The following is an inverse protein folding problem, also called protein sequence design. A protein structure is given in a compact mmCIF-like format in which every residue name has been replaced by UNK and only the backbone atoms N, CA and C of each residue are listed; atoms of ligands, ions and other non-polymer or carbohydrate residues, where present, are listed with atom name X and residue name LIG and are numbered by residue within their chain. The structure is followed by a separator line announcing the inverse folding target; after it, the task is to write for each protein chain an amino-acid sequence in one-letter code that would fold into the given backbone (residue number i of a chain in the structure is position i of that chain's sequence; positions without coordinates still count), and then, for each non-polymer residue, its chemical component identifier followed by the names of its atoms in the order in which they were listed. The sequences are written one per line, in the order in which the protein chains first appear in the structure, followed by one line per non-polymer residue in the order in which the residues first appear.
data_IF_166397962847
#
_entry.id   IF_166397962847
#
_cell.length_a   1.000
_cell.length_b   1.000
_cell.length_c   1.000
_cell.angle_alpha   90.00
_cell.angle_beta   90.00
_cell.angle_gamma   90.00
#
_symmetry.space_group_name_H-M   'P 1'
#
loop_
_entity.id
_entity.type
_entity.pdbx_description
1 polymer ?
#
# COMPACT_ATOMS: atom_id res chain seq x y z
N UNK A 1 32.38 56.64 -39.35
CA UNK A 1 30.81 56.42 -39.67
C UNK A 1 30.81 54.74 -39.47
N UNK A 2 30.68 53.75 -38.14
CA UNK A 2 30.83 52.90 -38.44
C UNK A 2 29.29 52.23 -38.05
N UNK A 3 28.73 51.02 -38.88
CA UNK A 3 27.32 50.99 -39.13
C UNK A 3 27.29 49.84 -38.93
N UNK A 4 26.96 49.06 -37.61
CA UNK A 4 26.44 48.13 -36.85
C UNK A 4 25.27 47.15 -37.05
N UNK A 5 25.27 46.58 -38.25
CA UNK A 5 24.25 45.50 -38.45
C UNK A 5 23.63 44.45 -37.62
N UNK A 6 22.52 44.58 -37.17
CA UNK A 6 21.87 43.89 -35.98
C UNK A 6 21.61 42.81 -36.65
N UNK A 7 21.92 41.39 -36.36
CA UNK A 7 21.61 39.80 -37.04
C UNK A 7 20.25 39.53 -35.86
N UNK A 8 19.03 39.49 -36.78
CA UNK A 8 18.01 39.08 -35.40
C UNK A 8 18.32 37.87 -34.40
N UNK A 9 17.28 38.26 -33.49
CA UNK A 9 17.53 36.78 -32.69
C UNK A 9 16.85 35.92 -33.02
N UNK A 10 17.40 34.49 -32.61
CA UNK A 10 16.22 33.55 -32.77
C UNK A 10 15.43 33.16 -31.71
N UNK A 11 14.35 33.59 -31.13
CA UNK A 11 13.51 33.73 -30.02
C UNK A 11 14.07 32.33 -29.37
N UNK A 12 14.66 32.24 -28.32
CA UNK A 12 14.92 31.04 -27.77
C UNK A 12 13.40 30.19 -27.29
N UNK A 13 12.24 31.16 -26.77
CA UNK A 13 10.94 30.68 -26.50
C UNK A 13 9.90 30.26 -27.90
N UNK A 14 10.30 29.66 -28.93
CA UNK A 14 9.77 28.93 -29.58
C UNK A 14 10.38 27.15 -29.37
N UNK A 15 11.20 27.25 -29.06
CA UNK A 15 11.69 25.79 -28.31
C UNK A 15 11.24 24.83 -27.13
N UNK A 16 10.83 25.90 -26.05
CA UNK A 16 10.19 25.60 -24.93
C UNK A 16 8.23 25.14 -25.34
N UNK A 17 7.84 25.81 -26.05
CA UNK A 17 6.47 25.26 -26.65
C UNK A 17 6.64 24.13 -26.79
N UNK A 18 7.12 23.52 -28.14
CA UNK A 18 7.38 22.17 -28.41
C UNK A 18 7.70 21.64 -27.53
N UNK A 19 8.31 21.66 -26.70
CA UNK A 19 8.69 20.31 -25.43
C UNK A 19 7.86 20.51 -24.92
N UNK A 20 7.04 21.34 -24.20
CA UNK A 20 5.79 21.31 -23.46
C UNK A 20 4.52 20.58 -23.67
N UNK A 21 4.47 20.88 -25.17
CA UNK A 21 3.51 20.03 -25.47
C UNK A 21 4.05 18.66 -25.69
N UNK A 22 5.02 17.98 -26.39
CA UNK A 22 5.05 16.43 -26.22
C UNK A 22 5.18 16.29 -24.87
N UNK A 23 5.60 17.18 -23.65
CA UNK A 23 5.37 16.19 -22.14
C UNK A 23 3.93 16.36 -22.05
N UNK A 24 3.10 17.08 -22.20
CA UNK A 24 2.23 16.82 -22.14
C UNK A 24 0.83 16.14 -22.45
N UNK A 25 1.59 15.34 -24.01
CA UNK A 25 1.03 14.20 -24.52
C UNK A 25 1.59 13.03 -24.00
N UNK A 26 2.91 13.17 -23.89
CA UNK A 26 3.21 12.09 -22.84
C UNK A 26 2.91 11.80 -21.61
N UNK A 27 2.55 12.86 -20.87
CA UNK A 27 1.73 12.63 -19.75
C UNK A 27 0.61 11.94 -19.57
N UNK A 28 -0.14 12.90 -20.78
CA UNK A 28 -1.60 12.29 -20.81
C UNK A 28 -1.79 10.59 -21.33
N UNK A 29 -0.99 10.11 -21.89
CA UNK A 29 -0.92 8.74 -22.59
C UNK A 29 -0.46 8.05 -21.12
N UNK A 30 0.02 8.68 -20.13
CA UNK A 30 0.96 7.67 -19.33
C UNK A 30 0.05 7.75 -17.94
N UNK A 31 -0.27 8.61 -17.98
CA UNK A 31 -1.44 9.54 -16.85
C UNK A 31 -2.72 7.86 -17.03
N UNK A 32 -2.91 7.77 -18.30
CA UNK A 32 -3.82 6.70 -18.22
C UNK A 32 -3.52 5.48 -17.72
N UNK A 33 -2.70 5.41 -17.92
CA UNK A 33 -1.64 3.66 -17.71
C UNK A 33 -1.73 3.24 -16.40
N UNK A 34 -0.93 4.39 -15.73
CA UNK A 34 -0.43 4.13 -14.21
C UNK A 34 -1.37 4.42 -13.83
N UNK A 35 -2.55 5.36 -13.93
CA UNK A 35 -3.95 5.55 -12.53
C UNK A 35 -4.85 4.42 -12.76
N UNK A 36 -4.54 3.80 -14.13
CA UNK A 36 -5.53 2.65 -13.87
C UNK A 36 -4.53 1.15 -13.29
N UNK A 37 -3.72 1.06 -13.26
CA UNK A 37 -2.82 -0.07 -12.73
C UNK A 37 -3.26 0.19 -10.91
N UNK A 38 -3.32 1.39 -10.32
CA UNK A 38 -3.82 1.60 -9.10
C UNK A 38 -5.31 1.73 -8.68
N UNK A 39 -5.92 1.62 -9.25
CA UNK A 39 -7.90 1.99 -9.35
C UNK A 39 -8.17 0.80 -8.69
N UNK A 40 -8.19 0.91 -7.02
CA UNK A 40 -8.39 0.23 -5.78
C UNK A 40 -9.70 1.11 -5.42
N UNK A 41 -11.14 0.91 -5.60
CA UNK A 41 -11.84 2.19 -4.82
C UNK A 41 -11.88 1.18 -3.20
N UNK A 42 -11.29 2.69 -2.67
CA UNK A 42 -11.21 2.52 -1.12
C UNK A 42 -12.86 3.33 -0.51
N UNK A 43 -13.62 2.25 -0.83
CA UNK A 43 -15.08 2.20 -0.20
C UNK A 43 -14.95 1.69 1.37
N UNK A 44 -15.50 2.17 2.82
CA UNK A 44 -15.34 1.69 4.09
C UNK A 44 -14.90 0.48 4.21
N UNK A 45 -13.73 0.12 5.04
CA UNK A 45 -13.62 -0.83 5.14
C UNK A 45 -14.38 -1.62 6.13
N UNK A 46 -14.90 -2.85 5.77
CA UNK A 46 -15.91 -3.77 6.42
C UNK A 46 -14.68 -4.59 7.45
N UNK A 47 -14.81 -4.38 8.53
CA UNK A 47 -14.04 -5.39 9.93
C UNK A 47 -15.28 -6.36 10.03
N UNK A 48 -14.50 -7.01 10.66
CA UNK A 48 -15.21 -8.94 10.92
C UNK A 48 -16.37 -7.98 11.71
N UNK A 49 -16.96 -9.34 12.04
CA UNK A 49 -18.48 -9.28 13.55
C UNK A 49 -17.23 -9.13 14.69
N UNK A 50 -16.13 -10.11 14.45
CA UNK A 50 -15.63 -10.22 15.62
C UNK A 50 -14.91 -9.07 15.74
N UNK A 51 -14.60 -8.13 14.87
CA UNK A 51 -14.01 -6.98 15.33
C UNK A 51 -14.50 -6.08 15.83
N UNK A 52 -16.14 -6.05 14.81
CA UNK A 52 -16.84 -5.09 15.28
C UNK A 52 -17.55 -5.12 16.59
N UNK A 53 -17.22 -6.36 16.89
CA UNK A 53 -17.63 -6.75 18.55
C UNK A 53 -16.66 -5.89 19.50
N UNK A 54 -15.67 -6.66 19.38
CA UNK A 54 -14.69 -5.84 20.50
C UNK A 54 -14.22 -4.59 20.27
N UNK A 55 -15.32 -3.95 18.89
CA UNK A 55 -14.67 -2.08 18.63
C UNK A 55 -16.08 -1.94 19.40
N UNK A 56 -17.43 -2.12 19.55
CA UNK A 56 -18.58 -2.55 19.79
C UNK A 56 -18.84 -2.46 21.25
N UNK A 57 -18.22 -3.47 21.81
CA UNK A 57 -18.48 -4.23 23.59
C UNK A 57 -17.62 -3.44 24.40
N UNK A 58 -18.54 -2.02 24.27
CA UNK A 58 -18.43 -1.08 25.60
C UNK A 58 -18.89 -1.41 26.93
N UNK A 59 -19.44 -2.24 27.21
CA UNK A 59 -20.97 -2.17 28.02
C UNK A 59 -19.94 -3.79 29.09
N UNK A 60 -19.39 -3.75 30.54
CA UNK A 60 -19.13 -4.90 31.05
C UNK A 60 -19.84 -5.71 31.13
N UNK A 61 -19.73 -6.59 30.98
CA UNK A 61 -20.30 -8.61 31.26
C UNK A 61 -20.87 -8.72 29.60
N UNK A 62 -20.10 -9.98 28.91
CA UNK A 62 -20.51 -11.12 28.72
C UNK A 62 -18.93 -11.90 27.99
N UNK A 63 -18.86 -12.89 28.36
CA UNK A 63 -17.44 -14.16 28.23
C UNK A 63 -17.79 -14.37 26.94
N UNK A 64 -16.67 -13.44 25.87
CA UNK A 64 -16.19 -13.96 24.52
C UNK A 64 -16.72 -15.27 24.35
N UNK A 65 -17.66 -16.29 24.05
CA UNK A 65 -17.75 -17.73 23.64
C UNK A 65 -16.86 -17.57 22.63
N UNK A 66 -16.11 -18.54 21.92
CA UNK A 66 -15.44 -19.03 20.75
C UNK A 66 -16.50 -18.79 19.73
N UNK A 67 -16.47 -17.80 18.94
CA UNK A 67 -17.04 -18.05 17.80
C UNK A 67 -16.20 -17.91 16.26
N UNK A 68 -16.20 -18.73 15.51
CA UNK A 68 -15.89 -19.08 14.04
C UNK A 68 -15.16 -18.32 13.61
N UNK A 69 -13.98 -18.64 13.37
CA UNK A 69 -13.35 -17.63 12.33
C UNK A 69 -13.37 -18.17 11.17
N UNK A 70 -14.69 -17.82 10.63
CA UNK A 70 -14.91 -18.06 8.97
C UNK A 70 -15.04 -16.58 7.72
N UNK A 71 -14.16 -15.99 8.22
CA UNK A 71 -14.08 -15.21 6.64
C UNK A 71 -12.43 -16.03 6.62
N UNK A 72 -12.92 -16.74 5.01
CA UNK A 72 -11.43 -17.11 4.89
C UNK A 72 -11.12 -16.07 3.80
N UNK A 73 -10.80 -14.66 3.86
CA UNK A 73 -9.77 -13.86 3.53
C UNK A 73 -9.05 -13.36 4.29
N UNK A 74 -9.49 -13.47 5.91
CA UNK A 74 -8.46 -13.12 7.33
C UNK A 74 -7.59 -14.10 7.64
N UNK A 75 -6.38 -14.21 7.08
CA UNK A 75 -5.52 -15.29 7.97
C UNK A 75 -5.67 -15.36 9.37
N UNK A 76 -5.20 -16.79 9.45
CA UNK A 76 -5.07 -16.56 11.11
C UNK A 76 -3.87 -15.82 11.57
N UNK A 77 -3.59 -15.19 12.81
CA UNK A 77 -2.47 -14.66 13.29
C UNK A 77 -1.58 -15.51 13.64
N UNK A 78 -0.26 -15.75 12.89
CA UNK A 78 0.79 -16.33 13.36
C UNK A 78 1.35 -16.23 14.75
N UNK A 79 1.60 -16.84 15.49
CA UNK A 79 2.53 -17.19 16.56
C UNK A 79 1.46 -16.66 18.22
N UNK A 80 -0.03 -16.09 17.66
CA UNK A 80 -0.73 -15.33 18.15
C UNK A 80 -1.00 -15.75 20.03
N UNK A 81 -0.18 -16.84 20.63
CA UNK A 81 -0.15 -16.98 22.20
C UNK A 81 1.19 -15.94 22.44
N UNK A 82 2.04 -16.43 21.42
CA UNK A 82 3.09 -14.79 21.84
C UNK A 82 2.68 -13.24 22.39
N UNK A 83 1.68 -13.02 21.18
CA UNK A 83 0.60 -11.71 21.47
C UNK A 83 -0.13 -11.70 22.50
N UNK A 84 -0.68 -12.68 23.13
CA UNK A 84 -1.52 -13.04 24.27
C UNK A 84 -0.71 -13.02 26.04
N UNK A 85 0.54 -13.93 25.63
CA UNK A 85 1.26 -14.18 26.80
C UNK A 85 2.03 -12.62 26.92
N UNK A 86 2.31 -11.69 26.02
CA UNK A 86 3.15 -9.74 26.25
C UNK A 86 2.19 -9.40 25.67
N UNK A 87 1.36 -9.15 26.54
CA UNK A 87 0.30 -8.13 26.19
C UNK A 87 1.25 -6.40 25.58
N UNK A 88 2.09 -6.14 26.58
CA UNK A 88 2.93 -4.75 26.08
C UNK A 88 3.71 -5.04 24.60
N UNK A 89 4.36 -6.20 24.75
CA UNK A 89 4.65 -6.10 22.95
C UNK A 89 3.42 -6.53 22.47
N UNK A 90 2.55 -6.59 22.24
CA UNK A 90 1.47 -6.71 21.19
C UNK A 90 0.74 -5.82 21.09
N UNK A 91 0.60 -4.89 22.20
CA UNK A 91 0.01 -3.19 22.16
C UNK A 91 1.39 -2.48 20.96
N UNK A 92 2.65 -2.69 21.26
CA UNK A 92 3.82 -2.35 20.42
C UNK A 92 3.81 -2.80 18.99
N UNK A 93 3.44 -3.81 18.65
CA UNK A 93 3.55 -4.35 17.38
C UNK A 93 1.91 -4.07 16.75
N UNK A 94 0.90 -3.78 17.82
CA UNK A 94 -0.17 -2.98 16.93
C UNK A 94 -0.21 -1.56 16.89
N UNK A 95 0.50 -1.01 17.81
CA UNK A 95 1.29 0.60 17.27
C UNK A 95 1.75 0.54 15.68
N UNK A 96 2.73 -0.11 15.82
CA UNK A 96 3.86 -0.04 14.24
C UNK A 96 3.09 -0.91 13.48
N UNK A 97 1.84 -1.77 13.70
CA UNK A 97 1.11 -1.83 12.36
C UNK A 97 0.21 -0.52 11.70
N UNK A 98 -0.28 -0.17 13.02
CA UNK A 98 -1.31 0.84 12.41
C UNK A 98 -0.55 1.80 12.05
N UNK A 99 0.68 2.46 12.27
CA UNK A 99 1.45 3.34 11.67
C UNK A 99 2.19 3.49 10.46
N UNK A 100 2.48 2.29 10.14
CA UNK A 100 3.26 1.88 9.12
C UNK A 100 2.67 2.60 7.95
N UNK A 101 3.81 2.77 7.18
CA UNK A 101 3.69 3.30 5.76
C UNK A 101 3.60 1.85 5.04
N UNK A 102 2.21 2.29 4.42
CA UNK A 102 2.14 0.90 2.94
C UNK A 102 3.34 1.37 2.07
N UNK A 103 4.05 0.28 1.16
CA UNK A 103 4.53 0.59 0.31
C UNK A 103 4.13 -0.53 -0.77
N UNK A 104 4.44 -0.07 -2.21
CA UNK A 104 4.15 -0.89 -3.57
C UNK A 104 5.11 -1.94 -3.58
N UNK A 105 4.78 -3.00 -3.83
CA UNK A 105 5.56 -4.32 -3.73
C UNK A 105 6.04 -4.26 -5.39
N UNK A 106 7.05 -4.23 -5.63
CA UNK A 106 8.23 -4.90 -6.87
C UNK A 106 7.92 -5.81 -7.04
N UNK A 107 8.03 -6.74 -8.07
CA UNK A 107 8.19 -7.98 -8.26
C UNK A 107 9.77 -8.28 -9.21
N UNK A 108 10.61 -8.82 -8.30
CA UNK A 108 11.88 -9.25 -9.29
C UNK A 108 11.37 -10.08 -10.58
N UNK A 109 12.13 -9.12 -11.97
CA UNK A 109 12.15 -10.14 -12.85
C UNK A 109 12.62 -11.24 -12.86
N UNK A 110 12.65 -12.45 -13.44
CA UNK A 110 13.28 -13.48 -13.57
C UNK A 110 13.95 -13.87 -14.62
N UNK A 111 13.58 -12.98 -15.59
CA UNK A 111 14.72 -12.88 -17.10
C UNK A 111 15.44 -11.70 -17.32
N UNK A 112 15.56 -10.58 -15.88
CA UNK A 112 16.16 -9.72 -16.32
C UNK A 112 17.70 -9.87 -15.92
N UNK A 113 18.70 -9.11 -16.47
CA UNK A 113 19.92 -9.64 -16.96
C UNK A 113 20.57 -8.65 -15.67
N UNK A 114 21.14 -9.50 -14.73
CA UNK A 114 21.85 -8.91 -13.03
C UNK A 114 23.19 -8.50 -13.79
N UNK A 115 22.75 -6.82 -13.54
CA UNK A 115 24.37 -6.25 -13.82
C UNK A 115 24.90 -6.14 -12.36
N UNK A 116 25.69 -6.80 -11.95
CA UNK A 116 26.82 -6.55 -10.99
C UNK A 116 26.69 -5.22 -10.62
N UNK A 117 26.25 -4.77 -9.45
CA UNK A 117 26.36 -3.26 -8.47
C UNK A 117 25.06 -3.01 -8.30
N UNK A 118 24.11 -3.59 -8.14
CA UNK A 118 22.59 -3.34 -7.85
C UNK A 118 22.18 -1.72 -8.50
N UNK A 119 22.34 -1.35 -9.68
CA UNK A 119 21.57 -0.93 -10.24
C UNK A 119 20.24 -1.35 -10.60
N UNK A 120 19.33 -0.66 -10.31
CA UNK A 120 18.13 -0.38 -11.02
C UNK A 120 17.92 -0.02 -12.21
N UNK A 121 17.81 -1.08 -13.02
CA UNK A 121 17.70 -1.05 -14.41
C UNK A 121 16.00 -1.33 -15.19
N UNK A 122 15.85 -0.80 -16.25
CA UNK A 122 14.42 -0.37 -16.80
C UNK A 122 14.57 -2.34 -17.20
N UNK A 123 13.28 -2.51 -16.83
CA UNK A 123 13.04 -4.14 -17.16
C UNK A 123 13.59 -4.93 -15.81
N UNK A 124 14.33 -4.39 -14.74
CA UNK A 124 14.65 -5.45 -13.69
C UNK A 124 13.42 -5.60 -12.84
N UNK A 125 12.45 -5.12 -12.35
CA UNK A 125 11.32 -5.34 -11.72
C UNK A 125 10.03 -5.39 -12.73
N UNK A 126 9.56 -5.73 -12.23
CA UNK A 126 7.85 -5.92 -12.53
C UNK A 126 7.17 -5.40 -11.66
N UNK A 127 5.59 -4.55 -12.05
CA UNK A 127 4.97 -4.80 -11.45
C UNK A 127 3.99 -5.82 -11.35
N UNK A 128 2.55 -5.63 -10.32
CA UNK A 128 1.68 -6.81 -9.72
C UNK A 128 1.60 -7.87 -11.09
N UNK A 129 1.10 -6.85 -11.88
CA UNK A 129 0.64 -7.59 -12.87
C UNK A 129 1.89 -8.33 -13.88
N UNK A 130 2.85 -8.27 -13.63
CA UNK A 130 3.24 -8.60 -14.53
C UNK A 130 4.37 -7.62 -15.68
N UNK A 131 3.59 -6.66 -15.73
CA UNK A 131 4.49 -5.87 -16.67
C UNK A 131 6.11 -5.24 -16.19
N UNK A 132 7.04 -4.77 -16.99
CA UNK A 132 8.01 -4.58 -16.65
C UNK A 132 8.32 -3.19 -16.35
N UNK A 133 8.72 -2.71 -15.15
CA UNK A 133 8.78 -1.12 -14.83
C UNK A 133 10.27 -0.43 -15.21
N UNK A 134 9.68 0.62 -16.17
CA UNK A 134 10.73 1.66 -16.38
C UNK A 134 10.69 2.39 -15.89
N UNK A 135 12.23 3.02 -15.08
CA UNK A 135 12.18 3.83 -14.18
C UNK A 135 12.65 4.79 -14.40
N UNK A 136 12.85 5.55 -16.23
CA UNK A 136 13.97 6.48 -16.87
C UNK A 136 12.61 7.42 -17.51
N UNK A 137 11.57 7.00 -17.86
CA UNK A 137 10.52 7.54 -18.05
C UNK A 137 9.48 8.42 -17.28
N UNK A 138 9.22 7.95 -15.90
CA UNK A 138 8.79 8.86 -14.96
C UNK A 138 7.20 7.85 -14.67
N UNK A 139 6.84 6.82 -15.34
CA UNK A 139 6.23 5.66 -15.00
C UNK A 139 5.97 5.13 -13.85
N UNK A 140 6.95 5.47 -13.01
CA UNK A 140 7.35 4.71 -11.81
C UNK A 140 6.66 5.51 -10.91
N UNK A 141 7.28 7.37 -11.06
CA UNK A 141 6.83 8.13 -10.47
C UNK A 141 5.63 8.24 -10.19
N UNK A 142 5.19 8.15 -10.99
CA UNK A 142 3.43 8.29 -11.16
C UNK A 142 2.65 7.44 -10.35
N UNK A 143 3.03 6.07 -10.84
CA UNK A 143 2.48 5.33 -10.41
C UNK A 143 3.06 4.98 -8.73
N UNK A 144 3.77 5.42 -7.94
CA UNK A 144 4.31 5.51 -6.30
C UNK A 144 3.72 6.56 -5.98
N UNK A 145 3.56 7.61 -6.60
CA UNK A 145 2.72 8.78 -5.98
C UNK A 145 1.29 8.91 -6.37
N UNK A 146 0.71 7.73 -7.06
CA UNK A 146 -0.99 7.10 -7.19
C UNK A 146 -1.40 6.77 -5.97
N UNK A 147 -0.36 5.42 -5.87
CA UNK A 147 -0.50 4.47 -4.76
C UNK A 147 -0.17 5.41 -2.99
N UNK A 148 0.62 6.18 -3.19
CA UNK A 148 1.05 6.94 -2.08
C UNK A 148 -0.42 7.62 -1.69
N UNK A 149 -1.05 8.50 -2.35
CA UNK A 149 -2.24 9.01 -2.15
C UNK A 149 -3.33 7.91 -1.52
N UNK A 150 -3.19 7.00 -2.05
CA UNK A 150 -4.70 5.88 -1.57
C UNK A 150 -4.20 5.19 -0.09
N UNK A 151 -2.55 5.08 0.17
CA UNK A 151 -1.93 4.75 1.04
C UNK A 151 -2.09 5.55 2.29
N UNK A 152 -2.00 6.88 1.89
CA UNK A 152 -2.57 7.86 3.04
C UNK A 152 -3.57 8.02 3.74
N UNK A 153 -4.97 7.19 3.08
CA UNK A 153 -6.47 7.33 2.99
C UNK A 153 -6.38 6.41 4.07
N UNK A 154 -5.70 4.89 3.18
CA UNK A 154 -5.36 3.42 3.99
C UNK A 154 -5.13 3.70 5.35
N UNK A 155 -4.01 4.26 5.33
CA UNK A 155 -3.08 4.52 6.92
C UNK A 155 -3.80 5.78 7.89
N UNK A 156 -4.64 7.10 7.36
CA UNK A 156 -5.16 7.20 7.82
C UNK A 156 -6.50 6.50 8.54
N UNK A 157 -7.45 5.62 8.13
CA UNK A 157 -8.44 5.05 8.49
C UNK A 157 -8.47 3.99 9.42
N UNK A 158 -7.00 3.06 9.01
CA UNK A 158 -6.31 2.31 10.12
C UNK A 158 -5.64 3.11 11.39
N UNK A 159 -5.11 3.97 11.41
CA UNK A 159 -5.32 4.83 12.73
C UNK A 159 -6.38 5.04 13.36
N UNK A 160 -7.40 6.11 12.79
CA UNK A 160 -8.95 5.82 13.14
C UNK A 160 -9.14 4.69 14.18
N UNK A 161 -8.78 3.54 13.44
CA UNK A 161 -9.61 1.84 13.87
C UNK A 161 -8.68 1.68 15.42
N UNK A 162 -7.41 2.12 15.21
CA UNK A 162 -5.88 1.99 16.19
C UNK A 162 -6.66 2.57 16.97
N UNK A 163 -6.59 4.27 17.49
CA UNK A 163 -7.02 4.92 18.21
C UNK A 163 -8.57 4.91 19.29
N UNK A 164 -8.98 4.48 17.99
CA UNK A 164 -10.63 4.56 19.07
C UNK A 164 -10.52 2.90 19.58
N UNK A 165 -9.90 2.09 19.23
CA UNK A 165 -9.75 1.45 20.04
C UNK A 165 -8.96 1.19 21.76
N UNK A 166 -7.99 2.00 21.52
CA UNK A 166 -6.95 2.55 22.55
C UNK A 166 -7.59 3.26 23.16
N UNK A 167 -8.70 4.18 23.22
CA UNK A 167 -10.03 4.90 23.66
C UNK A 167 -10.75 4.08 24.57
N UNK A 168 -11.60 2.78 23.71
CA UNK A 168 -12.38 1.91 24.51
C UNK A 168 -11.76 0.68 25.46
N UNK A 169 -10.13 1.18 26.06
CA UNK A 169 -9.83 0.20 26.80
C UNK A 169 -9.29 -1.40 26.47
N UNK A 170 -9.22 -1.21 24.87
CA UNK A 170 -8.75 -3.18 24.13
C UNK A 170 -7.67 -3.37 24.92
N UNK A 171 -7.48 -4.22 24.96
CA UNK A 171 -5.96 -5.19 24.82
C UNK A 171 -5.24 -4.88 23.92
N UNK A 172 -4.05 -4.79 24.44
CA UNK A 172 -2.61 -4.78 23.60
C UNK A 172 -2.65 -6.30 22.49
N UNK A 173 -3.40 -7.71 22.60
CA UNK A 173 -3.67 -8.50 21.94
C UNK A 173 -4.72 -8.42 20.87
N UNK A 174 -5.90 -8.10 21.47
CA UNK A 174 -6.80 -7.20 20.53
C UNK A 174 -6.69 -6.55 19.55
N UNK A 175 -6.02 -5.40 20.26
CA UNK A 175 -5.28 -4.23 19.51
C UNK A 175 -4.57 -4.87 18.15
N UNK A 176 -3.80 -5.80 18.33
CA UNK A 176 -2.90 -6.43 17.36
C UNK A 176 -3.93 -7.22 16.07
N UNK A 177 -5.17 -8.25 16.61
CA UNK A 177 -6.08 -8.69 16.21
C UNK A 177 -6.75 -7.80 14.97
N UNK A 178 -7.38 -6.37 16.02
CA UNK A 178 -8.18 -5.26 14.96
C UNK A 178 -7.25 -5.03 14.11
N UNK A 179 -5.99 -4.53 13.99
CA UNK A 179 -5.39 -4.08 13.13
C UNK A 179 -4.89 -5.17 12.03
N UNK A 180 -5.00 -6.28 12.39
CA UNK A 180 -4.56 -7.69 11.71
C UNK A 180 -5.50 -7.76 10.54
N UNK A 181 -6.75 -7.77 11.56
CA UNK A 181 -8.48 -7.89 10.54
C UNK A 181 -8.71 -6.34 9.73
N UNK A 182 -7.93 -5.29 10.04
CA UNK A 182 -8.47 -4.06 9.00
C UNK A 182 -7.73 -4.25 7.59
N UNK A 183 -6.36 -4.84 8.27
CA UNK A 183 -5.38 -5.25 6.97
C UNK A 183 -5.65 -6.05 5.74
N UNK A 184 -6.26 -6.94 6.50
CA UNK A 184 -6.57 -8.20 5.48
C UNK A 184 -7.91 -8.04 5.47
N UNK A 185 -9.19 -6.89 5.45
CA UNK A 185 -10.38 -6.50 4.83
C UNK A 185 -9.88 -5.53 3.89
N UNK A 186 -8.99 -4.91 3.60
CA UNK A 186 -8.49 -4.20 2.73
C UNK A 186 -8.84 -4.66 0.81
N UNK A 187 -9.61 -4.02 0.13
CA UNK A 187 -9.44 -4.46 -1.69
C UNK A 187 -8.38 -5.18 -2.07
N UNK A 188 -8.46 -6.27 -2.57
CA UNK A 188 -8.02 -7.39 -3.38
C UNK A 188 -6.66 -6.82 -3.97
N UNK A 189 -7.11 -5.46 -4.87
CA UNK A 189 -5.76 -4.91 -5.78
C UNK A 189 -5.01 -4.05 -4.70
N UNK A 190 -5.43 -3.68 -3.36
CA UNK A 190 -4.62 -3.22 -2.51
C UNK A 190 -3.97 -4.23 -2.41
N UNK A 191 -4.44 -5.35 -1.43
CA UNK A 191 -3.84 -6.33 -0.90
C UNK A 191 -2.56 -6.80 -1.84
N UNK A 192 -2.88 -7.03 -3.46
CA UNK A 192 -1.88 -7.54 -4.24
C UNK A 192 -0.67 -6.60 -4.34
N UNK A 193 -0.57 -5.15 -4.40
CA UNK A 193 0.37 -4.05 -4.65
C UNK A 193 0.52 -4.15 -3.27
N UNK A 194 0.46 -4.40 -2.05
CA UNK A 194 1.25 -4.17 -0.93
C UNK A 194 2.13 -5.50 -0.87
N UNK A 195 1.56 -6.82 -1.73
CA UNK A 195 1.95 -8.19 -0.82
C UNK A 195 1.22 -8.73 -0.34
N UNK A 196 0.27 -8.37 0.56
CA UNK A 196 -0.43 -8.56 1.55
C UNK A 196 -0.93 -10.00 1.14
N UNK A 197 -1.85 -9.78 -0.44
CA UNK A 197 -1.80 -11.13 -1.21
C UNK A 197 -1.26 -12.51 -0.38
N UNK A 198 -0.19 -12.38 -1.28
CA UNK A 198 0.60 -13.36 -1.13
C UNK A 198 0.79 -13.79 0.07
N UNK A 199 0.97 -12.45 1.78
CA UNK A 199 1.00 -12.98 3.03
C UNK A 199 -0.02 -13.79 3.39
N UNK A 200 -0.98 -13.42 3.15
CA UNK A 200 -2.06 -14.16 3.29
C UNK A 200 -2.03 -15.81 3.10
N UNK A 201 -1.68 -15.94 1.70
CA UNK A 201 -1.96 -17.42 1.24
C UNK A 201 -0.72 -18.14 2.22
N UNK A 202 0.40 -17.57 2.39
CA UNK A 202 1.66 -18.20 3.60
C UNK A 202 1.30 -18.21 4.70
N UNK A 203 0.45 -17.24 5.35
CA UNK A 203 -0.37 -17.37 6.60
C UNK A 203 -1.25 -18.70 6.89
N UNK A 204 -2.27 -18.38 6.06
CA UNK A 204 -3.40 -19.94 6.04
C UNK A 204 -2.18 -21.07 5.88
N UNK A 205 -1.66 -21.25 5.21
CA UNK A 205 -0.52 -22.94 4.64
C UNK A 205 -0.23 -22.50 5.95
N UNK A 206 0.60 -21.95 7.09
CA UNK A 206 1.27 -22.12 8.38
C UNK A 206 0.58 -22.33 9.19
N UNK A 207 -0.75 -22.25 9.22
CA UNK A 207 -1.57 -22.82 10.07
C UNK A 207 -2.71 -24.11 10.23
N UNK A 208 -2.52 -24.43 8.81
CA UNK A 208 -2.94 -26.02 8.07
C UNK A 208 -1.86 -26.76 8.51
N UNK A 209 -0.54 -26.39 8.65
CA UNK A 209 0.40 -27.63 9.29
C UNK A 209 0.09 -27.49 11.23
#
# INVERSE_FOLDING_TARGET
MFSTSITQGVNPYSQVQKNTTVRADQSQAYHGTAQTRVAAQTDAVVLSEEARRMYGELVPGEKAEQVEQDNPRIPPIHLWENLVNDPEYAEEMARFSAYQMDRPLLRMNPDAVQVPGGVLMDGSMLYPDGTPVTFSDGSWQEYEDAFNREAALVREQRIKVYEEAVRNGVSGADLYRVIHEFNFSLPESYLEITGRANRREMLFARAGN
#
